data_IF_114434467532
#
_entry.id   IF_114434467532
#
_cell.length_a   1.000
_cell.length_b   1.000
_cell.length_c   1.000
_cell.angle_alpha   90.00
_cell.angle_beta   90.00
_cell.angle_gamma   90.00
#
_symmetry.space_group_name_H-M   'P 1'
#
loop_
_entity.id
_entity.type
_entity.pdbx_description
1 polymer ?
#
# COMPACT_ATOMS: atom_id res chain seq x y z
N UNK A 1 -38.81 23.89 3.33
CA UNK A 1 -37.49 23.47 2.42
C UNK A 1 -36.55 24.04 3.07
N UNK A 2 -36.47 24.99 2.69
CA UNK A 2 -35.04 25.95 2.86
C UNK A 2 -33.90 25.59 3.73
N UNK A 3 -34.18 24.84 4.48
CA UNK A 3 -33.90 24.79 6.14
C UNK A 3 -32.95 22.94 5.67
N UNK A 4 -33.37 22.19 4.92
CA UNK A 4 -32.85 20.68 4.33
C UNK A 4 -31.95 20.99 3.32
N UNK A 5 -31.91 21.89 2.92
CA UNK A 5 -31.03 21.82 1.80
C UNK A 5 -29.38 22.69 2.17
N UNK A 6 -29.43 22.93 3.65
CA UNK A 6 -28.66 23.53 4.47
C UNK A 6 -27.72 22.03 5.37
N UNK A 7 -28.45 21.23 5.28
CA UNK A 7 -28.28 19.99 6.18
C UNK A 7 -27.55 19.39 5.32
N UNK A 8 -28.02 18.75 3.60
CA UNK A 8 -26.72 18.21 2.39
C UNK A 8 -25.67 19.32 2.21
N UNK A 9 -25.36 20.28 2.41
CA UNK A 9 -24.39 21.17 2.70
C UNK A 9 -23.03 20.96 3.81
N UNK A 10 -23.58 20.22 4.66
CA UNK A 10 -22.71 20.21 6.04
C UNK A 10 -22.44 18.57 6.26
N UNK A 11 -22.66 18.00 4.66
CA UNK A 11 -22.18 16.56 4.79
C UNK A 11 -20.95 16.29 4.20
N UNK A 12 -20.08 17.78 3.98
CA UNK A 12 -18.93 17.13 3.71
C UNK A 12 -17.81 16.14 4.52
N UNK A 13 -18.09 14.95 3.93
CA UNK A 13 -17.38 13.85 4.47
C UNK A 13 -15.95 14.11 4.96
N UNK A 14 -16.06 14.44 6.97
CA UNK A 14 -14.85 14.07 7.39
C UNK A 14 -14.46 12.13 6.95
N UNK A 15 -13.48 12.52 5.50
CA UNK A 15 -12.99 11.18 5.40
C UNK A 15 -12.54 11.32 6.24
N UNK A 16 -12.22 10.70 7.62
CA UNK A 16 -11.04 10.04 8.23
C UNK A 16 -10.44 8.65 7.27
N UNK A 17 -9.81 8.87 6.55
CA UNK A 17 -8.72 7.84 5.69
C UNK A 17 -9.45 6.23 6.07
N UNK A 18 -10.10 6.04 4.62
CA UNK A 18 -10.70 4.38 4.58
C UNK A 18 -9.57 3.67 4.02
N UNK A 19 -8.87 2.35 4.93
CA UNK A 19 -8.27 1.17 4.09
C UNK A 19 -8.58 0.84 3.03
N UNK A 20 -7.51 0.67 2.41
CA UNK A 20 -7.44 -0.12 1.15
C UNK A 20 -6.36 -1.19 0.84
N UNK A 21 -6.47 -2.11 0.61
CA UNK A 21 -5.85 -3.33 0.13
C UNK A 21 -4.41 -2.07 -1.22
N UNK A 22 -3.16 -2.72 -0.71
CA UNK A 22 -2.39 -1.80 -1.63
C UNK A 22 -2.03 -2.71 -3.08
N UNK A 23 -2.64 -2.38 -3.73
CA UNK A 23 -3.21 -2.33 -5.18
C UNK A 23 -1.48 -3.96 -5.67
N UNK A 24 -1.71 -4.63 -6.48
CA UNK A 24 -0.18 -5.24 -7.04
C UNK A 24 0.73 -5.26 -6.21
N UNK A 25 0.47 -5.28 -4.84
CA UNK A 25 1.02 -5.93 -3.76
C UNK A 25 0.67 -7.37 -3.51
N UNK A 26 1.70 -8.65 -3.48
CA UNK A 26 1.55 -9.95 -3.80
C UNK A 26 0.46 -10.31 -2.17
N UNK A 27 -0.79 -11.07 -2.74
CA UNK A 27 -1.52 -11.05 -1.66
C UNK A 27 -1.13 -12.02 -0.09
N UNK A 28 -1.27 -11.73 1.08
CA UNK A 28 -0.97 -12.14 2.32
C UNK A 28 -1.84 -13.78 2.36
N UNK A 29 -1.08 -14.75 0.94
CA UNK A 29 -1.86 -16.13 1.39
C UNK A 29 -0.84 -17.04 1.29
N UNK A 30 -1.23 -17.74 2.45
CA UNK A 30 0.16 -18.52 2.56
C UNK A 30 1.35 -18.32 3.89
N UNK A 31 0.99 -16.88 4.93
CA UNK A 31 1.87 -17.20 5.46
C UNK A 31 3.02 -15.59 5.02
N UNK A 32 2.76 -15.42 3.96
CA UNK A 32 3.59 -13.98 3.26
C UNK A 32 3.46 -12.69 4.01
N UNK A 33 4.18 -12.65 4.87
CA UNK A 33 4.65 -11.34 5.60
C UNK A 33 4.68 -10.16 5.59
N UNK A 34 4.24 -8.80 5.66
CA UNK A 34 5.44 -7.94 5.00
C UNK A 34 5.78 -7.37 6.54
N UNK A 35 7.01 -7.20 7.06
CA UNK A 35 7.81 -7.00 7.72
C UNK A 35 8.23 -5.62 8.08
N UNK A 36 8.44 -4.73 6.79
CA UNK A 36 8.47 -3.04 7.32
C UNK A 36 8.02 -2.23 5.39
N UNK A 37 7.49 -1.02 6.09
CA UNK A 37 7.28 -0.13 4.86
C UNK A 37 8.30 1.53 5.55
N UNK A 38 8.54 2.14 4.69
CA UNK A 38 9.60 3.22 4.58
C UNK A 38 9.17 4.05 3.69
N UNK A 39 9.25 5.40 3.43
CA UNK A 39 8.64 6.53 2.44
C UNK A 39 9.65 7.96 3.00
N UNK A 40 10.22 7.74 1.86
CA UNK A 40 11.37 8.61 1.90
C UNK A 40 11.05 10.27 1.62
N UNK A 41 9.76 10.26 0.95
CA UNK A 41 8.96 11.76 0.42
C UNK A 41 8.13 11.24 0.13
N UNK A 42 6.74 12.05 -0.11
CA UNK A 42 4.98 11.73 0.02
C UNK A 42 5.03 10.97 -1.09
N UNK A 43 5.86 10.43 -2.39
CA UNK A 43 5.65 9.92 -3.40
C UNK A 43 6.44 8.74 -3.81
N UNK A 44 7.47 8.43 -3.19
CA UNK A 44 8.55 7.27 -3.04
C UNK A 44 8.68 6.60 -1.21
N UNK A 45 8.47 5.40 -1.69
CA UNK A 45 8.65 4.21 -0.87
C UNK A 45 8.96 2.91 -1.03
N UNK A 46 9.44 2.09 0.04
CA UNK A 46 9.65 0.84 -0.32
C UNK A 46 8.77 0.12 0.95
N UNK A 47 8.31 -1.59 0.43
CA UNK A 47 7.86 -2.35 1.46
C UNK A 47 8.73 -3.78 1.13
N UNK A 48 8.62 -4.27 2.38
CA UNK A 48 9.78 -5.20 2.47
C UNK A 48 9.00 -6.43 3.02
N UNK A 49 8.90 -7.62 2.28
CA UNK A 49 8.20 -8.73 2.93
C UNK A 49 9.18 -10.04 2.26
N UNK A 50 9.52 -10.20 4.11
CA UNK A 50 10.84 -11.23 4.54
C UNK A 50 10.55 -12.57 3.91
N UNK A 51 9.03 -13.01 4.05
CA UNK A 51 8.55 -14.26 3.40
C UNK A 51 9.18 -15.19 2.18
N UNK A 52 8.80 -13.47 1.27
CA UNK A 52 9.06 -13.71 0.04
C UNK A 52 10.80 -13.89 -0.53
N UNK A 53 11.54 -12.71 0.41
CA UNK A 53 12.65 -12.06 -0.01
C UNK A 53 12.28 -10.59 -1.21
N UNK A 54 10.76 -10.39 -0.77
CA UNK A 54 10.57 -9.21 -2.21
C UNK A 54 10.80 -8.05 -1.28
N UNK A 55 11.13 -7.17 -2.34
CA UNK A 55 10.98 -5.50 -1.77
C UNK A 55 10.35 -5.28 -3.41
N UNK A 56 9.51 -3.80 -2.78
CA UNK A 56 8.35 -3.44 -3.51
C UNK A 56 9.28 -2.05 -3.27
N UNK A 57 8.84 -0.91 -4.66
CA UNK A 57 8.61 0.24 -4.35
C UNK A 57 7.32 0.98 -5.38
N UNK A 58 7.74 2.10 -4.75
CA UNK A 58 6.31 2.82 -5.39
C UNK A 58 6.85 4.13 -5.67
N UNK A 59 6.21 5.20 -6.39
CA UNK A 59 6.49 6.52 -7.04
C UNK A 59 5.59 7.09 -7.04
N UNK A 60 4.30 6.56 -6.38
CA UNK A 60 3.26 7.43 -6.45
C UNK A 60 1.64 7.64 -4.92
N UNK A 61 2.84 7.20 -4.03
CA UNK A 61 2.67 7.76 -2.84
C UNK A 61 2.13 6.47 -2.35
N UNK A 62 2.11 4.98 -2.81
CA UNK A 62 1.71 3.78 -2.46
C UNK A 62 0.27 3.62 -3.05
N UNK A 63 0.12 4.12 -4.32
CA UNK A 63 -0.92 3.78 -5.26
C UNK A 63 -1.10 2.55 -5.74
N UNK A 64 0.51 2.76 -6.41
CA UNK A 64 1.03 1.34 -7.21
C UNK A 64 2.25 0.90 -6.74
N UNK A 65 2.73 -0.56 -6.43
CA UNK A 65 3.76 -0.84 -6.02
C UNK A 65 3.97 -1.96 -7.22
N UNK A 66 5.70 -1.62 -7.32
CA UNK A 66 6.32 -2.48 -8.70
C UNK A 66 7.17 -3.33 -7.91
N UNK A 67 7.62 -4.47 -7.98
CA UNK A 67 8.77 -5.49 -7.39
C UNK A 67 9.88 -5.24 -7.98
N UNK A 68 10.74 -5.39 -7.08
CA UNK A 68 12.01 -4.67 -7.64
C UNK A 68 13.22 -5.66 -7.58
N UNK A 69 13.03 -6.45 -6.48
CA UNK A 69 13.55 -7.93 -5.99
C UNK A 69 12.80 -9.11 -5.61
N UNK A 70 13.30 -10.49 -5.93
CA UNK A 70 12.44 -11.69 -5.15
C UNK A 70 13.70 -12.25 -5.07
N UNK A 71 13.19 -13.96 -4.53
CA UNK A 71 14.53 -15.15 -4.32
C UNK A 71 14.84 -15.70 -6.22
N UNK A 72 13.83 -15.13 -7.53
CA UNK A 72 13.72 -15.57 -8.54
C UNK A 72 14.89 -15.10 -9.37
N UNK A 73 14.96 -13.61 -8.94
CA UNK A 73 15.81 -12.38 -9.50
C UNK A 73 17.53 -12.66 -8.95
N UNK A 74 16.99 -13.60 -7.32
CA UNK A 74 18.46 -13.46 -6.38
C UNK A 74 19.04 -15.20 -6.89
N UNK A 75 18.26 -15.87 -7.27
CA UNK A 75 18.78 -16.76 -8.14
C UNK A 75 18.95 -17.80 -7.15
N UNK A 76 18.27 -17.66 -5.92
CA UNK A 76 18.29 -18.79 -4.66
C UNK A 76 17.45 -18.29 -3.59
N UNK A 77 17.17 -19.52 -2.72
CA UNK A 77 15.82 -19.09 -1.70
C UNK A 77 16.44 -18.87 -0.52
N UNK A 78 16.62 -17.50 -0.10
CA UNK A 78 17.11 -16.50 0.97
C UNK A 78 16.03 -16.68 2.19
N UNK A 79 15.18 -17.17 2.27
CA UNK A 79 14.11 -17.93 3.52
C UNK A 79 13.53 -19.23 2.86
#
# INVERSE_FOLDING_TARGET
MKLILLFLLLSTNVFCQSWQNAPNIVSNTGGVRFDDVFFLNDDLGWAANGSAAAIYKTTDGGLTWTEQLNNTILGSNHY
#
